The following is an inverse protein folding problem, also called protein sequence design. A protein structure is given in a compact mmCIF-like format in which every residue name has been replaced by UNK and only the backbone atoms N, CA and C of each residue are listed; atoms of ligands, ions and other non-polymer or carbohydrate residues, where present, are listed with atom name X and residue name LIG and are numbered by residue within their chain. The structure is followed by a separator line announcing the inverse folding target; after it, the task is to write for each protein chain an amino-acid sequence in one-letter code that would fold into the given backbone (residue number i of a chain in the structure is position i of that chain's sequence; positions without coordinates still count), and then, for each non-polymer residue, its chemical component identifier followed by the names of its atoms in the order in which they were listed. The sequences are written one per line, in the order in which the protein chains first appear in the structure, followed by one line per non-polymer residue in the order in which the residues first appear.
data_IF_625779769885
#
_entry.id   IF_625779769885
#
_cell.length_a   1.000
_cell.length_b   1.000
_cell.length_c   1.000
_cell.angle_alpha   90.00
_cell.angle_beta   90.00
_cell.angle_gamma   90.00
#
_symmetry.space_group_name_H-M   'P 1'
#
loop_
_entity.id
_entity.type
_entity.pdbx_description
1 polymer ?
#
# COMPACT_ATOMS: atom_id res chain seq x y z
N UNK A 1 3.90 37.42 -0.79
CA UNK A 1 2.86 36.35 -0.49
C UNK A 1 3.21 35.44 -1.27
N UNK A 2 4.05 34.44 -0.92
CA UNK A 2 4.22 33.00 -1.30
C UNK A 2 3.64 31.96 -1.00
N UNK A 3 2.31 31.67 -1.72
CA UNK A 3 1.10 30.84 -1.49
C UNK A 3 2.31 29.82 -1.69
N UNK A 4 1.59 28.84 -0.41
CA UNK A 4 2.53 27.43 -0.55
C UNK A 4 1.70 26.49 -1.55
N UNK A 5 2.59 26.09 -2.57
CA UNK A 5 2.09 25.03 -4.47
C UNK A 5 2.76 23.76 -3.64
N UNK A 6 1.73 22.93 -3.09
CA UNK A 6 1.85 21.92 -2.69
C UNK A 6 1.86 21.01 -3.92
N UNK A 7 2.94 19.92 -4.50
CA UNK A 7 2.76 18.81 -5.87
C UNK A 7 2.03 17.64 -4.51
N UNK A 8 1.07 17.10 -5.93
CA UNK A 8 0.18 15.98 -5.42
C UNK A 8 1.24 14.92 -6.20
N UNK A 9 1.52 13.78 -5.30
CA UNK A 9 2.20 12.43 -6.13
C UNK A 9 0.60 11.58 -6.12
N UNK A 10 0.97 10.27 -7.00
CA UNK A 10 0.06 9.17 -7.33
C UNK A 10 1.28 8.22 -7.85
N UNK A 11 1.07 6.79 -7.62
CA UNK A 11 1.80 6.21 -8.23
C UNK A 11 0.60 5.03 -9.25
N UNK A 12 0.79 5.27 -9.68
CA UNK A 12 0.06 4.30 -10.94
C UNK A 12 0.68 4.54 -12.46
N UNK A 13 -0.39 3.26 -13.16
CA UNK A 13 0.48 3.42 -14.53
C UNK A 13 -0.70 3.79 -15.60
N UNK A 14 0.14 4.38 -17.40
CA UNK A 14 -0.15 3.36 -17.88
C UNK A 14 0.49 2.50 -18.86
N UNK A 15 0.20 1.81 -19.69
CA UNK A 15 0.32 1.07 -20.85
C UNK A 15 1.45 1.67 -21.84
N UNK A 16 2.63 1.52 -22.11
CA UNK A 16 3.50 1.83 -23.72
C UNK A 16 4.86 1.27 -23.43
N UNK A 17 5.26 0.77 -24.22
CA UNK A 17 6.85 -0.35 -24.12
C UNK A 17 7.62 0.91 -23.64
N UNK A 18 8.39 -0.27 -22.86
CA UNK A 18 10.12 0.56 -22.27
C UNK A 18 10.93 1.14 -23.33
N UNK A 19 11.59 2.28 -23.62
CA UNK A 19 12.65 2.76 -23.95
C UNK A 19 13.49 2.04 -23.69
N UNK A 20 14.46 0.99 -24.45
CA UNK A 20 15.90 0.30 -24.34
C UNK A 20 16.38 1.06 -23.97
N UNK A 21 17.30 1.61 -23.05
CA UNK A 21 18.78 1.66 -21.96
C UNK A 21 18.96 1.92 -21.10
N UNK A 22 18.73 0.82 -20.06
CA UNK A 22 19.05 1.16 -18.34
C UNK A 22 20.13 -0.22 -18.57
N UNK A 23 21.33 0.09 -17.98
CA UNK A 23 22.18 -1.08 -17.71
C UNK A 23 21.59 -1.81 -16.69
N UNK A 24 22.18 -3.34 -16.90
CA UNK A 24 21.39 -4.06 -15.72
C UNK A 24 21.32 -4.32 -14.19
N UNK A 25 21.81 -3.27 -13.45
CA UNK A 25 21.23 -3.02 -12.21
C UNK A 25 20.60 -1.75 -11.69
N UNK A 26 20.23 -0.89 -12.62
CA UNK A 26 19.52 0.00 -12.25
C UNK A 26 18.37 -0.11 -11.85
N UNK A 27 17.53 0.17 -11.13
CA UNK A 27 16.36 0.84 -10.95
C UNK A 27 15.61 1.81 -11.40
N UNK A 28 14.97 1.31 -12.55
CA UNK A 28 14.50 2.42 -13.80
C UNK A 28 13.63 3.71 -12.92
N UNK A 29 13.70 4.55 -12.02
CA UNK A 29 12.71 5.79 -12.08
C UNK A 29 12.18 6.61 -13.00
N UNK A 30 10.82 5.76 -13.94
CA UNK A 30 10.48 6.91 -14.55
C UNK A 30 9.76 7.86 -14.33
N UNK A 31 10.32 9.52 -14.25
CA UNK A 31 9.34 10.15 -14.49
C UNK A 31 8.20 10.52 -15.61
N UNK A 32 7.32 10.03 -15.60
CA UNK A 32 6.49 10.28 -16.73
C UNK A 32 5.58 11.37 -16.32
N UNK A 33 5.98 12.76 -16.91
CA UNK A 33 5.11 14.03 -16.85
C UNK A 33 4.16 13.80 -17.70
N UNK A 34 2.78 13.99 -17.33
CA UNK A 34 1.29 13.51 -18.35
C UNK A 34 1.01 15.30 -18.67
N UNK A 35 0.51 14.94 -20.10
CA UNK A 35 0.26 16.72 -20.61
C UNK A 35 -1.08 17.07 -19.80
N UNK A 36 -0.71 18.29 -19.37
CA UNK A 36 -1.23 19.41 -18.69
C UNK A 36 -2.57 19.57 -19.09
N UNK A 37 -3.92 19.06 -18.59
CA UNK A 37 -5.48 18.72 -18.53
C UNK A 37 -5.67 19.10 -17.59
N UNK A 38 -6.13 21.03 -17.28
CA UNK A 38 -7.11 20.98 -16.17
C UNK A 38 -7.02 20.35 -14.36
N UNK A 39 -6.24 19.57 -14.33
CA UNK A 39 -6.08 18.95 -12.68
C UNK A 39 -4.61 19.27 -12.41
N UNK A 40 -4.24 20.37 -12.59
CA UNK A 40 -2.91 21.05 -12.15
C UNK A 40 -2.13 20.86 -11.31
N UNK A 41 -1.64 19.63 -10.68
CA UNK A 41 -0.58 19.93 -9.77
C UNK A 41 -0.34 18.22 -9.09
N UNK A 42 -1.17 17.23 -10.30
CA UNK A 42 -0.77 15.93 -9.87
C UNK A 42 -0.11 15.32 -10.62
N UNK A 43 1.01 14.76 -9.98
CA UNK A 43 1.88 13.83 -10.79
C UNK A 43 2.39 12.04 -10.37
N UNK A 44 2.64 11.41 -11.33
CA UNK A 44 3.24 9.96 -11.05
C UNK A 44 4.55 9.69 -11.46
N UNK A 45 4.73 8.67 -10.86
CA UNK A 45 6.10 8.34 -10.79
C UNK A 45 6.00 6.24 -10.53
N UNK A 46 6.58 5.54 -11.15
CA UNK A 46 6.83 4.13 -10.98
C UNK A 46 8.11 3.25 -10.48
N UNK A 47 8.03 2.69 -9.38
CA UNK A 47 9.11 2.03 -8.99
C UNK A 47 9.10 0.48 -9.21
N UNK A 48 9.95 -0.09 -10.09
CA UNK A 48 10.51 -1.57 -9.99
C UNK A 48 10.21 -1.92 -11.68
N UNK A 49 10.07 -3.13 -12.16
CA UNK A 49 9.57 -4.16 -10.68
C UNK A 49 11.28 -4.63 -10.27
N UNK A 50 11.09 -4.82 -8.62
CA UNK A 50 11.83 -4.79 -7.98
C UNK A 50 11.39 -6.23 -7.31
N UNK A 51 12.71 -7.26 -6.98
CA UNK A 51 12.16 -8.32 -6.10
C UNK A 51 12.30 -7.99 -4.41
N UNK A 52 10.97 -8.72 -3.29
CA UNK A 52 11.14 -8.78 -2.28
C UNK A 52 10.91 -7.23 -1.97
N UNK A 53 11.85 -7.57 -0.25
CA UNK A 53 11.90 -5.81 0.29
C UNK A 53 12.20 -4.78 -0.75
N UNK A 54 13.24 -4.86 -1.52
CA UNK A 54 13.85 -3.82 -2.07
C UNK A 54 13.04 -3.10 -2.61
N UNK A 55 11.59 -3.21 -2.82
CA UNK A 55 10.61 -2.36 -3.76
C UNK A 55 10.61 -1.56 -2.62
N UNK A 56 10.68 -1.67 -1.59
CA UNK A 56 10.33 -0.60 -0.54
C UNK A 56 11.11 0.38 0.13
N UNK A 57 12.30 -0.31 -0.39
CA UNK A 57 13.81 0.30 0.13
C UNK A 57 13.95 1.47 -1.28
N UNK A 58 13.51 0.61 -2.32
CA UNK A 58 13.26 1.72 -3.98
C UNK A 58 12.54 2.68 -3.71
N UNK A 59 10.71 2.38 -3.22
CA UNK A 59 10.14 3.86 -3.26
C UNK A 59 10.33 4.44 -1.69
N UNK A 60 10.92 4.10 -0.58
CA UNK A 60 10.92 5.15 0.04
C UNK A 60 12.11 6.11 -0.22
N UNK A 61 13.55 5.71 -0.83
CA UNK A 61 14.22 6.04 -1.16
C UNK A 61 13.82 7.44 -2.48
N UNK A 62 12.93 6.90 -3.41
CA UNK A 62 12.54 7.81 -4.16
C UNK A 62 11.40 9.08 -3.69
N UNK A 63 10.91 8.74 -3.22
CA UNK A 63 9.55 9.29 -2.02
C UNK A 63 10.69 10.58 -1.36
N UNK A 64 12.06 10.45 -0.71
CA UNK A 64 12.84 10.58 -0.15
C UNK A 64 13.32 11.80 -1.34
N UNK A 65 13.85 11.38 -2.53
CA UNK A 65 14.67 11.90 -3.14
C UNK A 65 13.75 13.02 -3.92
N UNK A 66 12.28 12.94 -4.30
CA UNK A 66 11.85 13.80 -4.54
C UNK A 66 11.18 14.64 -3.65
N UNK A 67 11.31 14.57 -2.35
CA UNK A 67 11.02 15.78 -1.23
C UNK A 67 12.34 16.32 -1.17
N UNK A 68 13.19 16.18 -1.99
CA UNK A 68 14.94 16.52 -1.66
C UNK A 68 14.73 17.86 -3.48
N UNK A 69 14.54 17.21 -3.98
CA UNK A 69 14.44 17.86 -5.80
C UNK A 69 13.24 19.16 -5.16
N UNK A 70 12.36 18.61 -4.47
CA UNK A 70 11.32 19.41 -4.52
C UNK A 70 11.55 21.03 -3.37
N UNK A 71 12.57 20.85 -2.59
CA UNK A 71 12.63 21.76 -1.98
C UNK A 71 13.67 22.89 -2.41
N UNK A 72 14.43 22.54 -3.44
CA UNK A 72 15.23 23.02 -4.65
C UNK A 72 14.28 24.35 -5.25
N UNK A 73 13.26 23.98 -5.69
CA UNK A 73 12.38 24.58 -6.17
C UNK A 73 11.14 24.98 -5.60
N UNK A 74 11.59 25.12 -4.27
CA UNK A 74 10.86 26.15 -2.72
C UNK A 74 9.07 25.01 -2.88
N UNK A 75 8.91 23.85 -3.46
CA UNK A 75 7.88 22.98 -3.55
C UNK A 75 7.49 21.93 -2.24
N UNK A 76 6.36 22.26 -1.87
CA UNK A 76 5.81 21.22 -1.00
C UNK A 76 5.43 19.92 -1.50
N UNK A 77 5.29 18.85 -1.23
CA UNK A 77 5.09 17.37 -1.81
C UNK A 77 4.11 16.92 -0.54
N UNK A 78 3.14 16.33 -1.30
CA UNK A 78 1.99 15.80 -0.59
C UNK A 78 1.96 14.32 -1.20
N UNK A 79 1.55 13.04 -0.41
CA UNK A 79 1.11 11.86 -0.46
C UNK A 79 0.02 11.89 0.06
N UNK A 80 -0.99 12.43 0.51
CA UNK A 80 -2.32 12.42 1.09
C UNK A 80 -2.76 12.33 -0.16
N UNK A 81 -4.15 11.39 0.10
CA UNK A 81 -4.60 10.55 -0.73
C UNK A 81 -6.02 11.03 -1.42
N UNK A 82 -6.13 12.16 -0.51
CA UNK A 82 -7.35 13.44 -1.19
C UNK A 82 -6.71 14.74 -0.50
N UNK A 83 -5.81 15.51 -0.88
CA UNK A 83 -5.02 16.39 -0.84
C UNK A 83 -6.39 17.93 -0.35
N UNK A 84 -7.06 17.94 -1.40
CA UNK A 84 -8.54 18.93 -1.48
C UNK A 84 -9.41 18.37 -1.18
N UNK A 85 -10.44 18.59 -0.23
CA UNK A 85 -11.54 18.02 -0.24
C UNK A 85 -12.68 18.31 -1.20
N UNK A 86 -13.15 17.48 -2.21
CA UNK A 86 -14.44 17.93 -2.63
C UNK A 86 -13.58 18.34 -3.96
N UNK A 87 -12.72 17.88 -4.33
CA UNK A 87 -12.10 18.02 -5.46
C UNK A 87 -12.13 17.02 -6.33
N UNK A 88 -11.89 16.81 -7.83
CA UNK A 88 -11.91 15.59 -8.66
C UNK A 88 -10.49 14.59 -8.11
N UNK A 89 -9.72 15.37 -7.66
CA UNK A 89 -8.22 14.74 -7.63
C UNK A 89 -8.56 13.29 -6.00
N UNK A 90 -7.86 12.52 -6.24
CA UNK A 90 -7.31 11.34 -5.87
C UNK A 90 -6.00 10.74 -5.55
N UNK A 91 -5.75 10.54 -4.88
CA UNK A 91 -3.94 10.03 -5.33
C UNK A 91 -3.76 8.64 -4.50
N UNK A 92 -3.63 7.64 -5.51
CA UNK A 92 -3.92 5.84 -5.14
C UNK A 92 -1.85 5.97 -4.78
N UNK A 93 -1.72 4.33 -4.40
CA UNK A 93 -0.40 3.83 -4.42
C UNK A 93 -0.98 2.29 -5.27
N UNK A 94 -0.55 2.28 -5.98
CA UNK A 94 -1.18 0.84 -6.73
C UNK A 94 0.15 0.26 -6.75
N UNK A 95 -0.01 -1.40 -6.55
CA UNK A 95 0.98 -2.18 -6.27
C UNK A 95 1.03 -3.44 -7.33
N UNK A 96 1.81 -3.45 -8.02
CA UNK A 96 2.03 -4.51 -9.22
C UNK A 96 2.70 -6.06 -8.31
N UNK A 97 1.92 -7.07 -8.37
CA UNK A 97 2.55 -7.98 -7.71
C UNK A 97 2.60 -9.68 -8.83
N UNK A 98 3.79 -10.37 -8.58
CA UNK A 98 3.86 -11.52 -9.24
C UNK A 98 4.47 -12.76 -8.54
N UNK A 99 4.41 -13.52 -8.56
CA UNK A 99 5.33 -14.79 -7.93
C UNK A 99 6.18 -15.27 -9.64
N UNK A 100 6.86 -16.11 -9.36
CA UNK A 100 7.23 -17.00 -10.55
C UNK A 100 6.39 -17.84 -11.08
N UNK A 101 5.56 -18.78 -10.53
CA UNK A 101 4.41 -18.87 -10.78
C UNK A 101 3.47 -18.09 -12.21
N UNK A 102 3.14 -17.20 -11.39
CA UNK A 102 2.19 -16.46 -12.24
C UNK A 102 3.07 -15.93 -13.42
N UNK A 103 3.58 -15.66 -13.81
CA UNK A 103 4.88 -15.57 -14.77
C UNK A 103 5.42 -16.18 -15.94
N UNK A 104 5.21 -17.55 -15.36
CA UNK A 104 4.75 -18.84 -16.61
C UNK A 104 3.63 -19.09 -17.30
N UNK A 105 3.78 -19.99 -18.27
CA UNK A 105 2.70 -20.21 -19.15
C UNK A 105 1.73 -20.74 -18.44
N UNK A 106 0.32 -20.17 -18.82
CA UNK A 106 -0.82 -20.54 -18.06
C UNK A 106 -0.84 -20.00 -16.19
N UNK A 107 -0.07 -19.18 -15.90
CA UNK A 107 0.36 -18.49 -14.87
C UNK A 107 -0.92 -17.54 -14.39
N UNK A 108 -1.64 -17.42 -15.27
CA UNK A 108 -3.34 -16.38 -14.25
C UNK A 108 -3.85 -17.77 -13.80
N UNK A 109 -3.55 -18.77 -13.58
CA UNK A 109 -4.45 -19.58 -12.73
C UNK A 109 -3.88 -19.42 -11.35
N UNK A 110 -2.67 -19.18 -10.93
CA UNK A 110 -1.91 -18.92 -9.67
C UNK A 110 -2.91 -17.17 -9.32
N UNK A 111 -2.67 -16.46 -10.52
CA UNK A 111 -3.27 -15.02 -10.66
C UNK A 111 -4.64 -15.03 -9.56
N UNK A 112 -5.32 -15.68 -10.35
CA UNK A 112 -6.85 -16.19 -9.98
C UNK A 112 -7.12 -16.78 -8.16
N UNK A 113 -6.11 -17.68 -8.13
CA UNK A 113 -5.99 -18.40 -7.03
C UNK A 113 -5.69 -17.37 -6.09
N UNK A 114 -5.36 -16.83 -6.65
CA UNK A 114 -4.34 -15.76 -5.11
C UNK A 114 -5.90 -14.62 -4.88
N UNK A 115 -6.93 -14.49 -5.78
CA UNK A 115 -8.07 -13.52 -5.59
C UNK A 115 -8.99 -13.79 -4.22
N UNK A 116 -9.46 -15.12 -4.53
CA UNK A 116 -10.52 -15.30 -2.95
C UNK A 116 -9.67 -15.07 -1.72
N UNK A 117 -8.12 -15.16 -1.78
CA UNK A 117 -7.46 -15.11 -0.76
C UNK A 117 -7.45 -13.29 -0.21
N UNK A 118 -7.28 -12.86 -1.54
CA UNK A 118 -6.93 -11.05 -0.75
C UNK A 118 -8.77 -10.65 -0.55
N UNK A 119 -9.78 -11.21 -1.11
CA UNK A 119 -10.82 -10.88 -0.78
C UNK A 119 -11.27 -11.44 0.62
N UNK A 120 -10.71 -12.21 1.17
CA UNK A 120 -11.01 -12.87 2.48
C UNK A 120 -10.47 -11.61 3.27
N UNK A 121 -9.00 -11.44 2.99
CA UNK A 121 -8.69 -10.47 3.81
C UNK A 121 -8.71 -9.13 3.86
N UNK A 122 -9.59 -8.96 2.96
CA UNK A 122 -10.03 -7.19 2.26
C UNK A 122 -10.19 -5.72 4.06
N UNK A 123 -10.77 -6.67 4.72
CA UNK A 123 -11.23 -6.12 6.32
C UNK A 123 -9.68 -5.44 6.95
N UNK A 124 -8.98 -6.73 6.56
CA UNK A 124 -7.54 -6.60 7.33
C UNK A 124 -6.56 -5.84 6.95
N UNK A 125 -6.76 -6.04 5.35
CA UNK A 125 -5.53 -5.25 4.73
C UNK A 125 -5.81 -3.59 4.53
N UNK A 126 -7.26 -3.10 4.66
CA UNK A 126 -7.62 -1.81 4.53
C UNK A 126 -7.34 -0.96 5.45
N UNK A 127 -6.93 -1.02 6.62
CA UNK A 127 -5.85 -0.30 7.88
C UNK A 127 -4.53 -0.28 7.30
N UNK A 128 -3.61 -1.31 6.41
CA UNK A 128 -2.61 -1.25 6.26
C UNK A 128 -2.27 -0.26 5.26
N UNK A 129 -3.44 0.20 4.32
CA UNK A 129 -3.15 0.74 3.10
C UNK A 129 -3.22 2.36 3.23
N UNK A 130 -2.74 2.77 4.48
CA UNK A 130 -2.19 4.16 4.62
C UNK A 130 -1.58 4.43 5.78
N UNK A 131 -1.35 5.54 6.51
CA UNK A 131 0.04 5.96 7.50
C UNK A 131 -0.97 5.98 8.77
N UNK A 132 -2.01 6.05 8.46
CA UNK A 132 -3.59 6.37 9.70
C UNK A 132 -4.45 5.26 9.41
N UNK A 133 -3.87 3.79 9.61
CA UNK A 133 -4.92 3.06 10.02
C UNK A 133 -6.58 2.76 9.23
N UNK A 134 -6.30 3.37 7.94
CA UNK A 134 -7.40 3.24 6.97
C UNK A 134 -7.97 5.00 6.80
N UNK A 135 -7.82 5.82 7.59
CA UNK A 135 -8.70 7.29 8.00
C UNK A 135 -8.09 7.92 7.03
N UNK A 136 -6.55 7.93 5.95
CA UNK A 136 -6.58 8.69 5.45
C UNK A 136 -7.88 8.00 3.84
N UNK A 137 -7.54 7.21 3.49
CA UNK A 137 -7.98 6.10 2.42
C UNK A 137 -9.71 6.02 2.68
N UNK A 138 -10.12 6.20 3.76
CA UNK A 138 -11.98 6.67 3.20
C UNK A 138 -12.28 8.03 2.72
N UNK A 139 -11.01 9.17 2.49
CA UNK A 139 -11.63 10.41 1.93
C UNK A 139 -11.17 10.07 0.38
N UNK A 140 -10.59 9.12 0.40
CA UNK A 140 -10.02 9.37 -1.48
C UNK A 140 -11.11 7.92 -1.66
N UNK A 141 -11.66 7.55 -1.11
CA UNK A 141 -12.80 5.94 -1.50
C UNK A 141 -14.23 6.37 -1.60
N UNK A 142 -14.07 7.73 -1.54
CA UNK A 142 -15.39 8.21 -1.78
C UNK A 142 -16.26 7.94 -3.08
N UNK A 143 -17.05 7.39 -3.76
CA UNK A 143 -18.28 7.60 -4.82
C UNK A 143 -17.76 7.34 -6.33
N UNK A 144 -16.40 6.94 -6.27
CA UNK A 144 -15.91 6.80 -7.99
C UNK A 144 -14.80 5.70 -7.93
N UNK A 145 -14.00 5.16 -7.01
CA UNK A 145 -13.11 4.21 -6.85
C UNK A 145 -13.26 2.92 -5.71
N UNK A 146 -13.79 1.81 -6.19
CA UNK A 146 -13.72 0.51 -5.11
C UNK A 146 -14.01 0.39 -4.13
N UNK A 147 -15.09 1.38 -3.45
CA UNK A 147 -15.01 1.29 -2.13
C UNK A 147 -16.20 2.20 -1.63
N UNK A 148 -17.11 2.59 -2.41
CA UNK A 148 -18.39 3.16 -2.13
C UNK A 148 -19.32 2.49 -0.99
N UNK A 149 -18.87 1.05 -1.00
CA UNK A 149 -19.62 -0.16 -0.43
C UNK A 149 -18.78 -0.71 0.41
N UNK A 150 -17.51 -0.68 0.35
CA UNK A 150 -16.82 -1.54 0.98
C UNK A 150 -16.25 -3.05 0.69
N UNK A 151 -16.61 -3.37 -0.46
CA UNK A 151 -16.88 -4.85 -0.64
C UNK A 151 -15.76 -4.67 -1.60
N UNK A 152 -14.73 -5.73 -1.72
CA UNK A 152 -13.39 -6.46 -2.48
C UNK A 152 -14.44 -6.54 -3.97
N UNK A 153 -13.78 -6.17 -4.94
CA UNK A 153 -13.76 -6.29 -6.43
C UNK A 153 -12.99 -6.21 -6.91
N UNK A 154 -12.86 -7.31 -8.39
CA UNK A 154 -11.70 -7.51 -8.96
C UNK A 154 -12.36 -7.89 -10.56
N UNK A 155 -11.70 -7.37 -11.41
CA UNK A 155 -12.06 -7.22 -12.80
C UNK A 155 -10.65 -7.72 -13.91
N UNK A 156 -10.74 -7.93 -15.49
CA UNK A 156 -10.15 -8.01 -16.04
C UNK A 156 -10.41 -6.27 -16.27
N UNK A 157 -8.94 -5.60 -17.20
CA UNK A 157 -9.26 -4.33 -17.35
C UNK A 157 -9.70 -3.25 -16.65
N UNK A 158 -10.66 -3.47 -15.31
CA UNK A 158 -11.50 -2.56 -14.75
C UNK A 158 -10.72 -1.84 -13.60
N UNK A 159 -10.72 -0.64 -14.08
CA UNK A 159 -9.73 0.73 -13.31
C UNK A 159 -10.56 1.00 -11.80
N UNK A 160 -11.99 0.51 -11.90
CA UNK A 160 -13.04 0.98 -10.66
C UNK A 160 -12.67 -0.24 -9.14
N UNK A 161 -12.52 -1.73 -10.12
CA UNK A 161 -12.15 -2.88 -8.86
C UNK A 161 -10.62 -2.47 -8.10
N UNK A 162 -10.99 -2.95 -6.76
CA UNK A 162 -9.60 -3.17 -5.54
C UNK A 162 -8.75 -4.17 -6.21
N UNK A 163 -8.99 -5.12 -7.13
CA UNK A 163 -7.74 -5.91 -8.08
C UNK A 163 -7.91 -5.93 -8.93
N UNK A 164 -6.70 -5.39 -10.13
CA UNK A 164 -7.00 -5.60 -11.76
C UNK A 164 -6.24 -6.36 -11.96
N UNK A 165 -6.66 -7.12 -13.57
CA UNK A 165 -6.08 -7.76 -14.20
C UNK A 165 -5.68 -7.48 -15.61
N UNK A 166 -4.42 -6.25 -15.61
CA UNK A 166 -4.29 -5.47 -16.90
C UNK A 166 -4.54 -6.66 -17.97
N UNK A 167 -5.46 -6.00 -19.22
CA UNK A 167 -5.27 -6.87 -20.43
C UNK A 167 -4.70 -7.19 -20.89
N UNK A 168 -3.35 -7.23 -21.35
CA UNK A 168 -1.83 -7.92 -21.58
C UNK A 168 -2.14 -9.23 -20.88
N UNK A 169 -2.03 -9.03 -19.38
CA UNK A 169 -1.76 -10.49 -19.05
C UNK A 169 -3.16 -11.46 -19.24
N UNK A 170 -4.14 -10.82 -18.90
CA UNK A 170 -5.46 -11.76 -19.30
C UNK A 170 -5.29 -12.85 -20.95
N UNK A 171 -4.78 -11.75 -21.47
CA UNK A 171 -4.79 -12.15 -23.46
C UNK A 171 -3.23 -12.98 -23.33
N UNK A 172 -2.17 -12.81 -22.88
CA UNK A 172 -1.02 -14.06 -22.47
C UNK A 172 -0.93 -14.73 -21.44
N UNK A 173 -2.23 -14.93 -20.42
CA UNK A 173 -2.57 -15.96 -19.39
C UNK A 173 -1.56 -16.20 -18.63
N UNK A 174 -0.42 -15.05 -18.67
CA UNK A 174 0.45 -15.08 -17.15
C UNK A 174 1.32 -13.30 -16.96
N UNK A 175 2.05 -13.16 -16.04
CA UNK A 175 2.21 -11.99 -15.75
C UNK A 175 2.11 -12.03 -13.92
N UNK A 176 1.17 -10.49 -13.76
CA UNK A 176 0.90 -9.96 -12.78
C UNK A 176 -0.71 -9.10 -12.09
N UNK A 177 -0.58 -9.54 -11.37
CA UNK A 177 -1.67 -8.46 -10.70
C UNK A 177 -1.68 -7.09 -10.06
N UNK A 178 -2.91 -6.18 -10.17
CA UNK A 178 -2.49 -5.28 -9.57
C UNK A 178 -3.71 -4.48 -8.64
N UNK A 179 -3.27 -4.65 -7.33
CA UNK A 179 -3.66 -4.15 -6.05
C UNK A 179 -3.72 -2.56 -6.24
N UNK A 180 -5.01 -1.88 -5.72
CA UNK A 180 -5.57 -0.38 -6.38
C UNK A 180 -5.98 -0.03 -4.58
N UNK A 181 -6.38 -1.21 -3.81
CA UNK A 181 -6.48 -0.56 -2.96
C UNK A 181 -5.26 0.57 -1.88
N UNK A 182 -4.38 0.86 -1.86
CA UNK A 182 -3.03 1.11 -1.13
C UNK A 182 -3.36 2.44 -1.37
N UNK A 183 -3.27 3.66 -0.75
CA UNK A 183 -3.18 4.89 -0.42
C UNK A 183 -1.68 5.48 -0.99
N UNK A 184 -1.83 6.92 -1.68
CA UNK A 184 -0.23 7.01 -1.52
C UNK A 184 0.31 7.37 -0.71
N UNK A 185 0.32 7.80 0.54
CA UNK A 185 0.76 7.35 1.49
C UNK A 185 1.38 6.35 1.99
N UNK A 186 0.92 5.15 1.78
CA UNK A 186 1.08 4.12 2.94
C UNK A 186 2.33 3.59 2.74
N UNK A 187 2.81 2.95 3.64
CA UNK A 187 4.05 2.40 4.04
C UNK A 187 4.32 1.26 3.06
N UNK A 188 5.09 0.91 1.93
CA UNK A 188 5.44 0.03 1.42
C UNK A 188 6.17 -1.70 2.01
N UNK A 189 6.86 -1.18 3.55
CA UNK A 189 7.18 -2.40 3.38
C UNK A 189 5.59 -3.05 4.61
N UNK A 190 4.57 -2.54 5.04
CA UNK A 190 3.54 -3.31 5.72
C UNK A 190 2.48 -3.55 4.19
N UNK A 191 2.67 -2.80 2.97
CA UNK A 191 1.80 -3.20 2.01
C UNK A 191 2.23 -4.68 1.80
N UNK A 192 3.79 -4.58 1.20
CA UNK A 192 4.42 -5.79 0.66
C UNK A 192 4.43 -7.07 1.04
N UNK A 193 4.77 -6.80 2.80
CA UNK A 193 4.67 -7.86 3.35
C UNK A 193 3.01 -8.57 3.82
N UNK A 194 2.55 -7.88 4.00
CA UNK A 194 0.68 -8.14 3.70
C UNK A 194 0.57 -8.64 2.96
N UNK A 195 0.69 -8.94 1.68
CA UNK A 195 0.38 -9.46 0.20
C UNK A 195 1.81 -10.55 0.16
N UNK A 196 2.38 -10.53 0.23
CA UNK A 196 3.15 -11.88 0.13
C UNK A 196 2.69 -12.93 1.44
N UNK A 197 2.32 -12.29 2.81
CA UNK A 197 1.80 -13.41 3.71
C UNK A 197 0.53 -13.68 2.73
N UNK A 198 -0.37 -12.72 2.66
CA UNK A 198 -2.02 -13.33 1.86
C UNK A 198 -1.76 -14.19 0.73
N UNK A 199 -1.00 -13.87 -0.57
CA UNK A 199 -0.71 -14.74 -1.72
C UNK A 199 0.45 -15.46 -1.31
N UNK A 200 1.57 -15.56 -0.42
CA UNK A 200 2.41 -16.56 -1.05
C UNK A 200 2.01 -17.57 0.01
N UNK A 201 1.80 -16.94 1.62
CA UNK A 201 1.70 -17.99 2.82
C UNK A 201 0.46 -18.47 3.16
N UNK A 202 -0.87 -17.52 2.05
CA UNK A 202 -2.62 -18.25 2.32
C UNK A 202 -2.60 -18.08 4.34
N UNK A 203 -2.26 -16.69 4.72
CA UNK A 203 -2.75 -16.21 5.66
C UNK A 203 -3.86 -15.69 5.62
N UNK A 204 -4.88 -15.82 6.04
CA UNK A 204 -6.65 -15.43 6.49
C UNK A 204 -6.46 -14.44 7.04
N UNK A 205 -5.68 -14.03 8.10
CA UNK A 205 -5.54 -12.86 9.35
C UNK A 205 -4.12 -11.80 8.61
N UNK A 206 -4.23 -10.53 8.98
CA UNK A 206 -3.00 -9.82 8.99
C UNK A 206 -3.26 -8.90 10.16
N UNK A 207 -1.72 -8.61 11.11
CA UNK A 207 -1.61 -7.64 11.99
C UNK A 207 -1.89 -6.34 12.15
N UNK A 208 -2.67 -5.70 12.28
CA UNK A 208 -2.77 -4.22 12.44
C UNK A 208 -2.03 -3.45 13.21
N UNK A 209 -0.51 -2.98 12.86
CA UNK A 209 0.32 -2.36 13.42
C UNK A 209 -0.35 -0.98 14.23
N UNK A 210 -1.58 -0.50 13.74
CA UNK A 210 -2.21 0.85 13.72
C UNK A 210 -3.36 0.40 15.08
N UNK A 211 -3.47 -0.87 15.17
CA UNK A 211 -4.45 -1.10 16.63
C UNK A 211 -4.00 -0.50 18.00
N UNK A 212 -4.82 0.03 18.50
CA UNK A 212 -4.57 0.19 19.68
C UNK A 212 -4.04 -1.12 20.69
N UNK A 213 -3.37 -1.01 21.56
CA UNK A 213 -2.58 -2.13 22.24
C UNK A 213 -3.57 -2.60 23.25
N UNK A 214 -3.71 -3.66 23.33
CA UNK A 214 -5.01 -4.71 23.93
C UNK A 214 -4.54 -4.33 25.57
N UNK A 215 -4.86 -3.57 26.25
CA UNK A 215 -4.66 -3.43 28.00
C UNK A 215 -5.45 -4.92 28.35
N UNK A 216 -4.62 -5.92 28.63
CA UNK A 216 -5.12 -6.92 29.55
C UNK A 216 -5.01 -6.73 30.56
N UNK A 217 -5.97 -6.35 31.41
CA UNK A 217 -6.43 -6.25 33.09
C UNK A 217 -5.83 -7.65 33.27
N UNK A 218 -4.69 -8.00 33.98
CA UNK A 218 -4.24 -9.13 34.81
C UNK A 218 -4.81 -8.84 36.19
N UNK A 219 -6.07 -9.57 36.61
CA UNK A 219 -6.44 -9.59 37.90
C UNK A 219 -5.69 -10.46 38.70
N UNK A 220 -4.87 -9.99 39.98
CA UNK A 220 -4.33 -10.62 40.72
C UNK A 220 -5.23 -10.93 41.90
N UNK A 221 -5.55 -12.18 42.05
CA UNK A 221 -6.36 -12.82 43.10
C UNK A 221 -5.18 -12.69 44.46
N UNK A 222 -5.35 -11.44 45.34
CA UNK A 222 -4.52 -11.61 46.10
C UNK A 222 -5.15 -12.09 47.60
N UNK A 223 -6.09 -12.57 47.28
CA UNK A 223 -6.82 -13.53 48.66
C UNK A 223 -6.38 -14.78 49.20
N UNK A 224 -4.79 -14.92 48.09
CA UNK A 224 -3.85 -16.20 48.84
C UNK A 224 -2.55 -15.25 49.88
N UNK A 225 -2.34 -13.92 49.61
CA UNK A 225 -1.46 -13.37 50.46
C UNK A 225 -1.88 -12.48 51.90
N UNK A 226 -1.60 -13.84 53.05
CA UNK A 226 -1.65 -13.31 54.25
C UNK A 226 -0.38 -12.73 54.13
N UNK A 227 -0.41 -11.85 55.32
CA UNK A 227 0.52 -11.03 55.88
C UNK A 227 1.16 -11.49 57.19
N UNK A 228 1.13 -13.06 57.44
CA UNK A 228 1.54 -13.41 58.94
C UNK A 228 3.19 -14.02 58.64
N UNK A 229 3.70 -13.97 57.49
CA UNK A 229 5.14 -14.49 57.66
C UNK A 229 6.16 -13.47 58.13
N UNK A 230 5.97 -12.41 58.54
CA UNK A 230 7.28 -11.19 59.04
C UNK A 230 7.64 -11.35 60.52
N UNK A 231 7.03 -11.84 61.34
CA UNK A 231 7.41 -12.09 62.75
C UNK A 231 8.00 -12.91 63.64
N UNK A 232 8.78 -13.74 63.10
CA UNK A 232 9.81 -14.81 63.85
C UNK A 232 10.64 -14.76 63.58
N UNK A 233 11.63 -13.63 63.75
CA UNK A 233 13.21 -13.42 63.45
C UNK A 233 13.67 -12.82 64.47
N UNK A 234 13.80 -12.91 65.84
CA UNK A 234 14.43 -11.61 66.76
C UNK A 234 13.86 -11.88 68.07
N UNK A 235 15.02 -12.96 68.66
CA UNK A 235 14.67 -13.25 69.62
C UNK A 235 16.15 -12.88 70.38
N UNK A 236 16.59 -12.00 71.29
CA UNK A 236 17.94 -12.25 72.21
C UNK A 236 17.15 -12.59 73.43
#
# INVERSE_FOLDING_TARGET
MVGNRTLDFQISSPTRKPLRHAAPNCTLMEIKLPQIADHARQWEFQVGPTAGTRVSDDLWLARYLLHRLSEEFGLAVSFHPKLVPGASGACGGHVNISTAPMREEGGIRHIKAAIPRLERTHSHFLPLCDAHGGADNQARLIGFFCTASGNFTYGVENRDACVRIPRQVALDKKGFLEDRRPASNFDPYLVTEALVRVIVLGEETLRNPYAEPKVVKLSIDASHLSIDDVEQGGGE
#
